data_IF_440303385957
#
_entry.id   IF_440303385957
#
_cell.length_a   1.000
_cell.length_b   1.000
_cell.length_c   1.000
_cell.angle_alpha   90.00
_cell.angle_beta   90.00
_cell.angle_gamma   90.00
#
_symmetry.space_group_name_H-M   'P 1'
#
loop_
_entity.id
_entity.type
_entity.pdbx_description
1 polymer ?
#
# COMPACT_ATOMS: atom_id res chain seq x y z
N UNK A 1 21.74 -22.82 15.03
CA UNK A 1 21.16 -23.94 13.90
C UNK A 1 19.68 -22.58 13.53
N UNK A 2 20.43 -21.76 12.70
CA UNK A 2 19.66 -20.38 11.86
C UNK A 2 18.82 -20.90 10.78
N UNK A 3 17.62 -20.79 11.16
CA UNK A 3 16.10 -20.92 10.11
C UNK A 3 16.66 -20.36 9.12
N UNK A 4 17.53 -20.76 7.85
CA UNK A 4 17.16 -20.02 6.67
C UNK A 4 15.45 -19.00 6.24
N UNK A 5 15.95 -17.83 5.87
CA UNK A 5 14.56 -17.24 5.60
C UNK A 5 14.43 -17.82 4.21
N UNK A 6 12.72 -18.45 3.68
CA UNK A 6 12.17 -19.25 3.00
C UNK A 6 13.05 -17.85 1.81
N UNK A 7 13.19 -18.76 0.49
CA UNK A 7 12.57 -17.67 -0.67
C UNK A 7 11.30 -17.49 -0.98
N UNK A 8 11.14 -16.21 -1.67
CA UNK A 8 10.05 -16.37 -2.38
C UNK A 8 9.26 -17.69 -3.34
N UNK A 9 10.59 -17.44 -4.41
CA UNK A 9 9.54 -19.11 -4.81
C UNK A 9 9.52 -20.12 -4.02
N UNK A 10 9.91 -20.62 -2.94
CA UNK A 10 9.56 -21.73 -2.31
C UNK A 10 8.13 -20.64 -1.56
N UNK A 11 8.11 -19.93 -0.93
CA UNK A 11 6.63 -20.06 -0.32
C UNK A 11 5.74 -19.91 -1.54
N UNK A 12 6.09 -19.23 -2.44
CA UNK A 12 4.68 -19.21 -4.11
C UNK A 12 4.37 -20.97 -4.15
N UNK A 13 5.64 -21.55 -4.20
CA UNK A 13 5.85 -23.36 -4.78
C UNK A 13 4.58 -23.80 -3.43
N UNK A 14 4.78 -23.59 -2.49
CA UNK A 14 3.99 -24.13 -1.13
C UNK A 14 2.71 -23.31 -0.92
N UNK A 15 2.78 -22.14 -1.31
CA UNK A 15 0.92 -21.50 -1.44
C UNK A 15 0.52 -21.97 -2.44
N UNK A 16 1.04 -22.47 -3.68
CA UNK A 16 0.14 -23.03 -4.71
C UNK A 16 -0.52 -24.41 -4.33
N UNK A 17 0.41 -25.20 -3.42
CA UNK A 17 0.01 -26.87 -3.17
C UNK A 17 -0.71 -26.43 -2.05
N UNK A 18 -0.84 -25.69 -1.28
CA UNK A 18 -2.04 -25.43 -0.10
C UNK A 18 -3.17 -24.97 -1.01
N UNK A 19 -3.54 -24.16 -1.61
CA UNK A 19 -4.16 -23.67 -2.67
C UNK A 19 -5.03 -24.88 -3.35
N UNK A 20 -4.08 -25.87 -4.12
CA UNK A 20 -4.64 -26.62 -4.98
C UNK A 20 -5.46 -27.51 -4.01
N UNK A 21 -4.71 -28.11 -3.07
CA UNK A 21 -5.52 -29.29 -2.19
C UNK A 21 -6.69 -28.55 -1.36
N UNK A 22 -6.74 -27.09 -1.23
CA UNK A 22 -8.00 -26.70 -0.21
C UNK A 22 -8.70 -26.81 -1.35
N UNK A 23 -8.85 -26.28 -2.67
CA UNK A 23 -9.88 -26.30 -3.93
C UNK A 23 -10.18 -27.48 -4.21
N UNK A 24 -9.00 -28.38 -4.71
CA UNK A 24 -10.01 -29.87 -4.98
C UNK A 24 -10.34 -30.27 -3.80
N UNK A 25 -10.52 -29.99 -2.31
CA UNK A 25 -11.16 -31.09 -1.53
C UNK A 25 -12.62 -30.24 -1.62
N UNK A 26 -12.54 -29.09 -2.01
CA UNK A 26 -13.61 -28.01 -1.83
C UNK A 26 -14.71 -28.76 -2.84
N UNK A 27 -13.86 -29.19 -4.07
CA UNK A 27 -14.94 -29.43 -5.15
C UNK A 27 -15.24 -31.09 -5.46
N UNK A 28 -14.46 -31.64 -4.71
CA UNK A 28 -14.69 -32.92 -4.90
C UNK A 28 -16.19 -33.79 -4.77
N UNK A 29 -17.02 -32.91 -3.87
CA UNK A 29 -18.13 -33.49 -3.44
C UNK A 29 -19.09 -33.32 -4.89
N UNK A 30 -18.62 -32.38 -5.93
CA UNK A 30 -19.38 -31.87 -6.89
C UNK A 30 -18.86 -32.73 -8.30
N UNK A 31 -18.03 -33.30 -7.94
CA UNK A 31 -17.42 -34.43 -8.50
C UNK A 31 -16.17 -34.41 -9.54
N UNK A 32 -15.66 -33.48 -9.28
CA UNK A 32 -14.44 -32.12 -10.02
C UNK A 32 -13.48 -32.52 -8.91
N UNK A 33 -11.97 -32.31 -10.00
CA UNK A 33 -10.97 -32.01 -9.24
C UNK A 33 -10.53 -30.79 -9.42
N UNK A 34 -9.57 -29.93 -8.77
CA UNK A 34 -9.32 -28.80 -9.04
C UNK A 34 -8.83 -28.45 -10.63
N UNK A 35 -8.05 -29.49 -11.22
CA UNK A 35 -7.66 -28.86 -12.79
C UNK A 35 -9.54 -29.28 -13.48
N UNK A 36 -9.96 -29.85 -13.30
CA UNK A 36 -11.33 -29.59 -14.00
C UNK A 36 -12.64 -28.69 -13.75
N UNK A 37 -12.16 -28.50 -12.39
CA UNK A 37 -12.56 -26.80 -11.99
C UNK A 37 -12.45 -25.45 -12.69
N UNK A 38 -10.82 -25.78 -12.67
CA UNK A 38 -10.44 -24.30 -13.31
C UNK A 38 -10.61 -24.43 -14.79
N UNK A 39 -10.24 -25.17 -15.68
CA UNK A 39 -10.66 -25.48 -17.26
C UNK A 39 -12.34 -24.95 -17.28
N UNK A 40 -13.13 -25.81 -16.47
CA UNK A 40 -14.54 -25.09 -16.47
C UNK A 40 -14.98 -23.65 -15.92
N UNK A 41 -14.02 -22.85 -14.81
CA UNK A 41 -14.32 -21.61 -14.47
C UNK A 41 -14.08 -20.65 -15.21
N UNK A 42 -12.79 -20.93 -16.28
CA UNK A 42 -12.04 -20.19 -17.26
C UNK A 42 -12.90 -20.31 -18.44
N UNK A 43 -13.78 -21.35 -19.04
CA UNK A 43 -14.42 -21.82 -19.89
C UNK A 43 -15.59 -21.19 -19.63
N UNK A 44 -16.31 -21.07 -18.63
CA UNK A 44 -17.59 -20.02 -18.37
C UNK A 44 -17.47 -18.84 -18.27
N UNK A 45 -16.40 -18.31 -18.12
CA UNK A 45 -15.35 -17.03 -18.27
C UNK A 45 -15.84 -16.39 -19.94
N UNK A 46 -15.64 -17.44 -20.29
CA UNK A 46 -14.83 -16.96 -22.29
C UNK A 46 -16.36 -17.14 -22.84
N UNK A 47 -17.18 -18.20 -22.55
CA UNK A 47 -18.58 -18.51 -22.82
C UNK A 47 -19.44 -17.25 -22.57
N UNK A 48 -19.43 -16.70 -21.32
CA UNK A 48 -19.68 -15.79 -21.30
C UNK A 48 -19.70 -14.27 -21.82
N UNK A 49 -18.71 -14.31 -21.87
CA UNK A 49 -17.94 -13.05 -23.42
C UNK A 49 -18.40 -13.17 -24.69
N UNK A 50 -18.83 -14.47 -24.96
CA UNK A 50 -19.41 -14.69 -26.24
C UNK A 50 -18.18 -15.34 -26.99
N UNK A 51 -17.24 -15.88 -26.42
CA UNK A 51 -16.28 -16.47 -27.16
C UNK A 51 -16.43 -17.85 -26.53
N UNK A 52 -16.30 -19.15 -28.18
CA UNK A 52 -16.52 -20.34 -27.70
C UNK A 52 -14.77 -20.83 -28.35
N UNK A 53 -14.30 -21.02 -27.34
CA UNK A 53 -12.67 -21.54 -27.85
C UNK A 53 -12.06 -22.87 -28.27
N UNK A 54 -11.84 -23.37 -29.03
CA UNK A 54 -10.90 -24.45 -28.99
C UNK A 54 -10.40 -24.84 -27.79
N UNK A 55 -9.90 -26.38 -28.04
CA UNK A 55 -8.83 -27.03 -27.02
C UNK A 55 -7.22 -26.15 -26.86
N UNK A 56 -7.07 -25.86 -28.28
CA UNK A 56 -5.61 -24.74 -28.21
C UNK A 56 -5.66 -23.62 -27.38
N UNK A 57 -6.93 -23.00 -27.70
CA UNK A 57 -6.67 -21.54 -27.67
C UNK A 57 -7.47 -21.83 -26.36
N UNK A 58 -8.22 -22.76 -25.32
CA UNK A 58 -8.14 -22.63 -24.04
C UNK A 58 -6.98 -23.29 -23.32
N UNK A 59 -6.05 -24.02 -23.78
CA UNK A 59 -4.66 -23.88 -23.33
C UNK A 59 -3.58 -23.05 -23.29
N UNK A 60 -3.44 -22.17 -24.56
CA UNK A 60 -3.07 -21.26 -24.35
C UNK A 60 -3.28 -20.36 -23.47
N UNK A 61 -4.60 -20.00 -23.06
CA UNK A 61 -4.96 -18.77 -22.25
C UNK A 61 -4.79 -19.56 -20.88
N UNK A 62 -4.59 -20.99 -20.83
CA UNK A 62 -4.49 -21.51 -19.45
C UNK A 62 -3.09 -21.11 -18.93
N UNK A 63 -2.38 -21.37 -19.73
CA UNK A 63 -0.66 -21.60 -20.06
C UNK A 63 -0.68 -22.95 -19.20
N UNK A 64 -1.30 -24.18 -20.27
CA UNK A 64 -0.99 -25.54 -20.05
C UNK A 64 -0.92 -25.80 -21.10
N UNK A 65 -0.34 -27.42 -21.32
CA UNK A 65 -0.18 -28.17 -22.25
C UNK A 65 -1.07 -28.45 -23.04
N UNK A 66 -1.22 -28.09 -24.88
CA UNK A 66 -2.53 -28.89 -24.99
C UNK A 66 -3.14 -29.97 -24.81
N UNK A 67 -2.24 -31.27 -24.57
CA UNK A 67 -2.63 -32.57 -24.27
C UNK A 67 -3.40 -32.85 -23.41
N UNK A 68 -3.06 -31.95 -21.93
CA UNK A 68 -3.60 -31.77 -21.08
C UNK A 68 -4.71 -31.20 -20.97
N UNK A 69 -5.23 -30.39 -21.35
CA UNK A 69 -6.43 -29.53 -21.68
C UNK A 69 -7.50 -30.49 -22.51
N UNK A 70 -6.43 -31.74 -23.65
CA UNK A 70 -7.65 -31.93 -24.57
C UNK A 70 -8.19 -33.54 -23.80
N UNK A 71 -7.23 -33.99 -22.53
CA UNK A 71 -7.74 -35.29 -21.47
C UNK A 71 -8.75 -34.58 -20.70
N UNK A 72 -8.90 -33.28 -19.77
CA UNK A 72 -9.36 -32.88 -18.95
C UNK A 72 -11.09 -32.20 -19.74
N UNK A 73 -10.80 -31.96 -20.81
CA UNK A 73 -12.18 -31.62 -21.61
C UNK A 73 -13.23 -33.25 -21.96
N UNK A 74 -12.43 -34.20 -22.48
CA UNK A 74 -12.63 -35.49 -22.76
C UNK A 74 -13.66 -35.88 -21.24
N UNK A 75 -12.46 -35.81 -20.22
CA UNK A 75 -13.35 -36.33 -19.19
C UNK A 75 -14.15 -35.82 -18.58
N UNK A 76 -14.74 -33.96 -18.93
CA UNK A 76 -15.90 -33.34 -18.17
C UNK A 76 -16.78 -33.93 -19.41
N UNK A 77 -16.16 -33.59 -20.43
CA UNK A 77 -17.98 -34.44 -21.61
C UNK A 77 -18.43 -35.81 -21.35
N UNK A 78 -17.17 -36.75 -21.13
CA UNK A 78 -18.28 -37.58 -20.62
C UNK A 78 -18.70 -37.55 -19.19
N UNK A 79 -18.08 -36.94 -18.45
CA UNK A 79 -19.19 -36.68 -17.33
C UNK A 79 -20.50 -35.49 -17.33
N UNK A 80 -20.32 -35.17 -18.89
CA UNK A 80 -21.73 -34.69 -19.47
C UNK A 80 -21.90 -32.89 -18.83
N UNK A 81 -20.69 -32.29 -18.77
CA UNK A 81 -20.76 -31.43 -17.98
C UNK A 81 -20.40 -30.10 -19.21
N UNK A 82 -19.64 -30.84 -20.41
CA UNK A 82 -19.00 -30.09 -21.71
C UNK A 82 -19.40 -30.29 -23.03
N UNK A 83 -19.41 -29.82 -24.04
CA UNK A 83 -20.40 -30.43 -25.21
C UNK A 83 -18.72 -29.70 -26.41
N UNK A 84 -18.47 -30.41 -26.84
CA UNK A 84 -17.98 -30.15 -28.21
C UNK A 84 -18.35 -30.27 -29.66
N UNK A 85 -18.96 -29.13 -30.17
CA UNK A 85 -19.86 -28.95 -31.24
C UNK A 85 -18.80 -28.69 -32.32
N UNK A 86 -18.96 -29.08 -33.56
CA UNK A 86 -18.01 -28.76 -34.57
C UNK A 86 -18.03 -27.10 -34.92
N UNK A 87 -16.80 -26.65 -35.02
CA UNK A 87 -17.17 -25.01 -35.42
C UNK A 87 -18.01 -24.90 -37.06
N UNK A 88 -18.82 -23.87 -36.66
CA UNK A 88 -20.11 -23.70 -37.82
C UNK A 88 -18.83 -23.22 -38.92
N UNK A 89 -17.87 -22.35 -39.07
CA UNK A 89 -16.85 -21.61 -39.89
C UNK A 89 -15.77 -23.07 -40.66
N UNK A 90 -15.95 -23.68 -39.88
CA UNK A 90 -14.53 -24.89 -39.83
C UNK A 90 -15.00 -26.47 -39.33
N UNK A 91 -15.51 -27.43 -40.06
CA UNK A 91 -16.08 -28.79 -39.70
C UNK A 91 -15.00 -29.66 -38.65
N UNK A 92 -14.03 -29.41 -39.51
CA UNK A 92 -12.72 -29.73 -38.99
C UNK A 92 -12.04 -29.62 -37.84
N UNK A 93 -12.83 -28.48 -37.25
CA UNK A 93 -12.60 -27.88 -35.70
C UNK A 93 -13.48 -28.01 -34.70
N UNK A 94 -13.73 -28.17 -33.43
CA UNK A 94 -14.12 -28.22 -32.39
C UNK A 94 -14.41 -27.02 -31.71
N UNK A 95 -15.18 -26.51 -31.20
CA UNK A 95 -15.96 -25.47 -30.23
C UNK A 95 -16.10 -26.12 -28.93
N UNK A 96 -15.55 -25.54 -27.60
CA UNK A 96 -15.53 -25.97 -26.42
C UNK A 96 -17.07 -25.15 -25.76
N UNK A 97 -18.23 -25.32 -25.08
CA UNK A 97 -19.12 -25.07 -24.98
C UNK A 97 -19.65 -25.71 -23.34
N UNK A 98 -20.16 -25.02 -22.50
CA UNK A 98 -21.17 -25.78 -21.43
C UNK A 98 -22.19 -26.60 -21.63
N UNK A 99 -22.68 -27.73 -21.14
CA UNK A 99 -23.83 -28.30 -20.94
C UNK A 99 -24.85 -27.69 -20.08
N UNK A 100 -25.89 -27.87 -20.00
CA UNK A 100 -26.92 -26.87 -18.77
C UNK A 100 -26.31 -27.94 -17.54
N UNK A 101 -25.78 -28.75 -17.52
CA UNK A 101 -25.55 -29.44 -16.23
C UNK A 101 -24.89 -28.75 -15.71
N UNK A 102 -23.57 -28.87 -16.79
CA UNK A 102 -22.11 -28.19 -16.98
C UNK A 102 -22.19 -26.71 -16.20
N UNK A 103 -23.15 -25.54 -16.55
CA UNK A 103 -23.58 -24.65 -15.63
C UNK A 103 -23.68 -24.74 -14.91
N UNK A 104 -24.99 -25.40 -14.32
CA UNK A 104 -25.08 -25.93 -12.88
C UNK A 104 -23.81 -25.74 -11.99
N UNK A 105 -23.34 -27.05 -12.57
CA UNK A 105 -21.99 -27.43 -11.46
C UNK A 105 -20.97 -26.78 -11.08
N UNK A 106 -20.61 -25.98 -12.58
CA UNK A 106 -19.81 -25.07 -11.91
C UNK A 106 -20.11 -23.58 -11.65
N UNK A 107 -21.60 -23.56 -11.33
CA UNK A 107 -22.28 -22.45 -10.50
C UNK A 107 -22.26 -22.04 -9.31
N UNK A 108 -22.26 -23.64 -8.96
CA UNK A 108 -22.23 -23.91 -7.45
C UNK A 108 -20.80 -24.44 -6.83
N UNK A 109 -19.73 -24.56 -7.62
CA UNK A 109 -18.28 -24.54 -7.25
C UNK A 109 -17.36 -22.85 -7.49
N UNK A 110 -18.19 -22.19 -8.05
CA UNK A 110 -17.53 -20.98 -8.37
C UNK A 110 -17.91 -20.52 -6.89
N UNK A 111 -19.49 -21.04 -6.43
CA UNK A 111 -19.45 -20.12 -4.87
C UNK A 111 -18.71 -21.06 -3.87
N UNK A 112 -18.76 -22.20 -3.94
CA UNK A 112 -17.89 -22.71 -2.77
C UNK A 112 -16.45 -22.43 -2.61
N UNK A 113 -15.78 -22.30 -3.91
CA UNK A 113 -14.56 -21.88 -4.20
C UNK A 113 -14.02 -20.29 -3.70
N UNK A 114 -15.05 -19.56 -4.11
CA UNK A 114 -15.58 -17.76 -3.68
C UNK A 114 -15.31 -17.98 -1.97
N UNK A 115 -15.73 -19.00 -1.14
CA UNK A 115 -15.96 -19.10 0.32
C UNK A 115 -14.96 -19.70 0.75
N UNK A 116 -14.34 -20.69 0.19
CA UNK A 116 -12.77 -20.53 0.39
C UNK A 116 -11.49 -19.70 0.26
N UNK A 117 -11.71 -19.41 -0.40
CA UNK A 117 -10.65 -17.29 -1.09
C UNK A 117 -11.57 -16.78 0.44
N UNK A 118 -12.66 -16.67 0.53
CA UNK A 118 -12.97 -15.79 1.84
C UNK A 118 -11.38 -16.50 3.08
N UNK A 119 -11.72 -17.60 3.46
CA UNK A 119 -11.12 -17.98 4.16
C UNK A 119 -9.58 -17.78 3.96
N UNK A 120 -9.14 -18.52 2.87
CA UNK A 120 -7.80 -17.81 3.04
C UNK A 120 -7.13 -16.84 2.95
N UNK A 121 -7.85 -15.87 2.42
CA UNK A 121 -7.26 -14.36 2.27
C UNK A 121 -7.66 -13.80 3.12
N UNK A 122 -8.85 -14.32 4.73
CA UNK A 122 -9.00 -13.70 5.77
C UNK A 122 -7.35 -13.07 6.72
N UNK A 123 -6.72 -13.65 6.96
CA UNK A 123 -5.44 -13.20 7.70
C UNK A 123 -4.92 -11.82 6.89
N UNK A 124 -4.95 -11.52 5.37
CA UNK A 124 -4.81 -9.87 4.83
C UNK A 124 -6.08 -9.59 4.91
N UNK A 125 -7.51 -9.62 5.32
CA UNK A 125 -8.12 -8.70 5.26
C UNK A 125 -9.43 -9.34 4.28
N UNK A 126 -9.07 -10.71 3.63
CA UNK A 126 -10.40 -11.10 2.49
C UNK A 126 -10.36 -10.60 1.50
N UNK A 127 -10.73 -10.98 0.16
CA UNK A 127 -10.84 -11.07 -1.41
C UNK A 127 -10.64 -9.46 -1.62
N UNK A 128 -11.83 -8.63 -0.37
CA UNK A 128 -12.03 -7.36 -0.78
C UNK A 128 -11.12 -6.42 -0.30
N UNK A 129 -10.25 -6.69 0.59
CA UNK A 129 -9.30 -5.55 0.99
C UNK A 129 -8.14 -4.87 0.41
N UNK A 130 -7.44 -4.10 0.43
CA UNK A 130 -5.95 -3.88 0.03
C UNK A 130 -5.64 -4.78 0.22
N UNK A 131 -5.16 -5.23 1.07
CA UNK A 131 -3.58 -6.39 1.13
C UNK A 131 -4.23 -7.50 0.13
N UNK A 132 -5.16 -8.24 -0.10
CA UNK A 132 -5.74 -8.44 -1.35
C UNK A 132 -5.12 -8.32 -2.73
N UNK A 133 -5.99 -6.82 -2.78
CA UNK A 133 -5.58 -6.56 -3.82
C UNK A 133 -4.42 -5.75 -4.37
N UNK A 134 -3.12 -5.79 -3.55
CA UNK A 134 -1.84 -5.62 -3.59
C UNK A 134 -1.33 -6.81 -3.60
N UNK A 135 -1.49 -7.78 -3.40
CA UNK A 135 -1.00 -9.26 -3.48
C UNK A 135 -1.15 -9.93 -4.41
N UNK A 136 -2.42 -9.90 -5.30
CA UNK A 136 -2.83 -10.24 -6.83
C UNK A 136 -2.10 -9.65 -7.58
N UNK A 137 -2.30 -8.06 -7.90
CA UNK A 137 -1.64 -7.53 -8.68
C UNK A 137 -0.12 -7.57 -8.63
N UNK A 138 0.74 -7.74 -7.46
CA UNK A 138 2.38 -8.65 -7.57
C UNK A 138 1.93 -9.72 -8.67
N UNK A 139 0.96 -10.80 -8.11
CA UNK A 139 0.99 -12.13 -8.82
C UNK A 139 0.64 -11.35 -10.23
N UNK A 140 -0.08 -10.83 -10.74
CA UNK A 140 -0.25 -10.70 -12.17
C UNK A 140 1.01 -10.34 -12.73
N UNK A 141 1.58 -9.34 -12.08
CA UNK A 141 3.13 -8.66 -12.52
C UNK A 141 4.17 -9.44 -12.88
N UNK A 142 4.01 -10.88 -11.80
CA UNK A 142 5.37 -11.66 -11.87
C UNK A 142 4.45 -12.93 -13.21
N UNK A 143 3.59 -12.90 -12.91
CA UNK A 143 3.16 -13.96 -14.41
C UNK A 143 3.16 -13.68 -15.94
N UNK A 144 3.26 -11.81 -15.62
CA UNK A 144 3.30 -11.20 -17.29
C UNK A 144 2.14 -11.19 -17.88
N UNK A 145 1.01 -11.39 -16.87
CA UNK A 145 -0.43 -10.71 -16.94
C UNK A 145 -0.72 -9.38 -17.19
N UNK A 146 -1.05 -8.69 -18.32
CA UNK A 146 -1.41 -7.29 -17.69
C UNK A 146 -2.81 -7.46 -17.26
N UNK A 147 -3.11 -6.28 -16.59
CA UNK A 147 -4.45 -6.85 -16.08
C UNK A 147 -5.54 -6.36 -17.16
N UNK A 148 -6.22 -7.31 -17.24
CA UNK A 148 -7.33 -7.79 -17.77
C UNK A 148 -7.95 -6.72 -17.74
N UNK A 149 -8.58 -5.66 -19.06
CA UNK A 149 -9.72 -4.57 -18.46
C UNK A 149 -10.97 -4.88 -18.05
N UNK A 150 -11.42 -4.59 -17.17
CA UNK A 150 -13.25 -5.12 -17.12
C UNK A 150 -13.30 -4.92 -15.71
N UNK A 151 -13.32 -4.14 -15.00
CA UNK A 151 -14.15 -3.77 -13.95
C UNK A 151 -13.90 -2.39 -13.35
N UNK A 152 -14.87 -0.86 -13.53
CA UNK A 152 -14.37 -0.01 -12.77
C UNK A 152 -15.06 -0.39 -11.56
N UNK A 153 -13.92 -0.10 -10.74
CA UNK A 153 -14.37 0.69 -9.26
C UNK A 153 -13.07 0.92 -8.82
N UNK A 154 -12.41 1.99 -9.98
CA UNK A 154 -10.94 2.95 -9.56
C UNK A 154 -11.52 3.62 -8.88
N UNK A 155 -11.84 3.71 -7.33
CA UNK A 155 -11.36 4.59 -6.67
C UNK A 155 -10.00 5.05 -6.92
N UNK A 156 -9.63 5.72 -7.67
CA UNK A 156 -7.74 6.00 -7.75
C UNK A 156 -7.63 6.59 -6.45
N UNK A 157 -7.10 5.94 -5.57
CA UNK A 157 -6.80 6.76 -4.32
C UNK A 157 -6.06 8.06 -5.57
N UNK A 158 -6.11 9.24 -5.02
CA UNK A 158 -5.52 10.08 -5.50
C UNK A 158 -3.84 9.87 -5.24
N UNK A 159 -2.69 9.85 -5.85
CA UNK A 159 -1.77 9.97 -5.12
C UNK A 159 -1.24 11.19 -4.40
N UNK A 160 -0.98 11.08 -3.30
CA UNK A 160 -0.72 11.79 -2.39
C UNK A 160 0.06 13.00 -2.75
N UNK A 161 -0.54 14.21 -2.96
CA UNK A 161 0.32 15.46 -3.40
C UNK A 161 0.37 16.24 -2.60
N UNK A 162 1.48 17.38 -3.01
CA UNK A 162 1.65 18.49 -2.05
C UNK A 162 1.05 18.91 -1.55
N UNK A 163 -0.70 19.11 -1.29
CA UNK A 163 -1.93 20.00 -1.15
C UNK A 163 -2.05 18.86 0.31
N UNK A 164 -1.75 17.40 0.03
CA UNK A 164 -2.37 16.40 1.47
C UNK A 164 -1.06 16.40 2.24
N UNK A 165 0.17 16.46 1.58
CA UNK A 165 1.49 17.03 2.78
C UNK A 165 0.83 17.94 3.68
N UNK A 166 0.83 19.14 2.67
CA UNK A 166 0.54 20.42 3.65
C UNK A 166 -0.48 20.59 4.32
N UNK A 167 -1.59 19.62 4.06
CA UNK A 167 -3.16 19.50 5.51
C UNK A 167 -2.46 19.16 6.34
N UNK A 168 -2.12 17.61 6.06
CA UNK A 168 -1.20 16.94 7.54
C UNK A 168 -0.32 17.66 8.29
N UNK A 169 0.98 18.07 7.47
CA UNK A 169 1.99 19.20 7.92
C UNK A 169 0.81 20.75 8.89
N UNK A 170 0.16 21.04 8.01
CA UNK A 170 -0.98 22.22 9.14
C UNK A 170 -1.81 21.69 10.51
N UNK A 171 -2.15 20.44 10.32
CA UNK A 171 -2.87 19.84 11.26
C UNK A 171 -2.11 19.64 12.57
N UNK A 172 -0.90 18.27 11.97
CA UNK A 172 -0.06 18.60 13.00
C UNK A 172 0.65 19.92 14.19
N UNK A 173 0.87 21.20 12.82
CA UNK A 173 1.03 22.20 13.84
C UNK A 173 0.13 23.05 14.68
N UNK A 174 -0.75 22.55 13.94
CA UNK A 174 -2.21 23.65 14.61
C UNK A 174 -2.11 23.04 16.36
N UNK A 175 -1.53 21.94 16.77
CA UNK A 175 -1.26 21.35 17.44
C UNK A 175 -0.59 21.89 18.45
N UNK A 176 0.65 22.26 18.31
CA UNK A 176 1.46 23.30 18.59
C UNK A 176 1.07 24.15 18.51
N UNK A 177 0.68 24.86 17.67
CA UNK A 177 0.17 26.72 18.06
C UNK A 177 -0.62 26.65 19.02
N UNK A 178 -1.57 25.93 19.39
CA UNK A 178 -2.87 25.53 19.90
C UNK A 178 -1.92 25.98 21.50
N UNK A 179 -0.42 24.72 22.16
CA UNK A 179 -0.02 24.91 22.84
C UNK A 179 0.92 26.25 23.03
N UNK A 180 1.42 27.05 22.30
CA UNK A 180 2.46 28.08 22.02
C UNK A 180 1.52 29.49 22.68
N UNK A 181 0.00 29.35 22.11
CA UNK A 181 -0.80 30.07 21.77
C UNK A 181 -1.11 30.45 23.90
N UNK A 182 -0.80 29.65 24.41
CA UNK A 182 -0.79 29.96 26.07
C UNK A 182 0.04 30.54 26.90
N UNK A 183 1.43 30.70 26.13
CA UNK A 183 2.62 31.47 26.34
C UNK A 183 2.77 32.26 25.81
N UNK A 184 1.97 32.68 24.96
CA UNK A 184 2.03 33.63 23.82
C UNK A 184 3.24 33.92 23.23
N UNK A 185 3.56 32.68 22.53
CA UNK A 185 4.78 32.08 21.68
C UNK A 185 4.17 32.15 20.55
N UNK A 186 4.87 32.57 19.17
CA UNK A 186 4.28 32.25 17.81
C UNK A 186 5.32 30.57 17.24
N UNK A 187 4.97 30.12 16.71
CA UNK A 187 5.75 28.78 15.90
C UNK A 187 7.45 29.39 15.78
N UNK A 188 7.68 30.25 15.39
CA UNK A 188 8.66 31.26 14.69
C UNK A 188 9.87 31.19 16.52
N UNK A 189 9.04 31.83 17.11
CA UNK A 189 9.89 31.89 18.53
C UNK A 189 10.42 30.27 19.08
N UNK A 190 9.62 29.39 18.83
CA UNK A 190 9.76 28.48 19.30
C UNK A 190 10.22 27.66 18.92
N UNK A 191 10.70 27.84 17.20
CA UNK A 191 11.53 26.96 16.60
C UNK A 191 13.35 27.73 17.39
N UNK A 192 13.50 28.87 17.12
CA UNK A 192 14.32 29.77 17.79
C UNK A 192 14.73 29.05 19.32
N UNK A 193 14.05 29.35 20.27
CA UNK A 193 13.74 29.01 21.87
C UNK A 193 14.74 27.43 21.92
N UNK A 194 13.89 26.62 20.70
CA UNK A 194 14.56 25.01 21.02
C UNK A 194 15.78 24.79 20.54
N UNK A 195 15.89 25.43 19.40
CA UNK A 195 17.34 25.39 18.65
C UNK A 195 18.74 25.76 19.60
N UNK A 196 18.60 26.63 20.25
CA UNK A 196 19.05 27.32 21.07
C UNK A 196 19.47 26.30 22.93
N UNK A 197 18.05 25.41 22.86
CA UNK A 197 17.98 25.07 24.51
C UNK A 197 18.56 24.05 24.75
N UNK A 198 19.25 23.02 23.55
CA UNK A 198 19.91 22.01 23.41
C UNK A 198 21.39 23.06 23.88
N UNK A 199 21.70 23.81 23.30
CA UNK A 199 23.20 24.38 23.50
C UNK A 199 23.06 25.41 22.56
N UNK A 200 23.82 26.95 23.93
CA UNK A 200 24.15 27.89 23.46
C UNK A 200 24.86 27.94 22.34
N UNK A 201 24.87 29.22 21.40
CA UNK A 201 25.29 29.30 20.23
C UNK A 201 25.97 31.00 19.87
N UNK A 202 26.41 31.14 19.11
CA UNK A 202 26.67 32.52 18.65
C UNK A 202 25.36 32.82 17.81
N UNK A 203 25.10 33.79 17.67
CA UNK A 203 24.13 34.72 16.95
C UNK A 203 24.31 34.16 15.17
N UNK A 204 25.28 33.96 14.90
CA UNK A 204 25.69 33.71 13.46
C UNK A 204 25.12 32.02 13.22
N UNK A 205 25.58 31.35 14.30
CA UNK A 205 25.20 30.53 13.48
C UNK A 205 23.92 29.51 14.23
N UNK A 206 23.22 30.70 15.10
CA UNK A 206 21.60 30.62 15.25
C UNK A 206 20.89 30.88 14.29
N UNK A 207 21.34 31.69 13.58
CA UNK A 207 20.49 32.35 12.06
C UNK A 207 20.85 31.82 11.12
N UNK A 208 22.12 30.71 10.85
CA UNK A 208 22.53 29.91 9.69
C UNK A 208 21.61 28.60 10.16
N UNK A 209 21.48 27.85 11.74
CA UNK A 209 20.35 26.87 12.32
C UNK A 209 19.04 26.95 11.54
N UNK A 210 18.67 28.27 11.69
CA UNK A 210 16.86 28.65 11.78
C UNK A 210 16.75 28.72 10.03
N UNK A 211 17.95 29.12 9.55
CA UNK A 211 17.42 29.12 7.82
C UNK A 211 17.82 27.94 7.08
N UNK A 212 18.81 27.23 7.19
CA UNK A 212 18.93 25.47 7.31
C UNK A 212 18.21 24.98 6.84
N UNK A 213 16.90 25.12 7.75
CA UNK A 213 15.52 24.42 8.06
C UNK A 213 14.66 24.79 7.24
N UNK A 214 14.71 26.38 6.39
CA UNK A 214 14.03 27.09 5.25
C UNK A 214 12.63 27.39 6.08
N UNK A 215 12.41 27.55 7.26
CA UNK A 215 11.39 28.21 8.44
C UNK A 215 11.13 29.47 8.22
N UNK A 216 12.46 30.36 8.46
CA UNK A 216 12.67 31.89 8.29
C UNK A 216 14.10 32.20 7.54
N UNK A 217 13.38 33.38 7.13
CA UNK A 217 14.65 34.14 6.12
C UNK A 217 15.52 34.65 7.34
N UNK A 218 16.96 35.05 6.92
CA UNK A 218 17.80 35.55 7.99
C UNK A 218 17.35 36.81 8.61
N UNK A 219 16.77 37.39 8.00
CA UNK A 219 16.02 38.92 9.05
C UNK A 219 14.89 38.52 9.22
N UNK A 220 14.47 37.80 9.13
CA UNK A 220 13.22 37.01 10.38
C UNK A 220 13.64 36.80 11.73
N UNK A 221 14.34 35.60 11.44
CA UNK A 221 15.74 34.78 12.28
C UNK A 221 16.39 36.34 13.13
N UNK A 222 16.98 37.21 12.52
CA UNK A 222 17.49 38.24 13.68
C UNK A 222 16.31 38.94 14.28
N UNK A 223 14.99 39.34 13.74
CA UNK A 223 14.23 39.86 14.44
C UNK A 223 13.70 38.94 15.73
N UNK A 224 13.33 37.92 15.31
CA UNK A 224 12.49 37.31 16.35
C UNK A 224 13.68 37.00 17.65
N UNK A 225 15.08 36.91 17.64
CA UNK A 225 16.17 36.50 18.06
C UNK A 225 16.29 37.94 18.85
N UNK A 226 15.85 38.91 18.80
CA UNK A 226 16.00 40.38 18.86
C UNK A 226 14.46 40.49 20.10
N UNK A 227 13.83 40.20 19.40
CA UNK A 227 12.35 40.16 20.56
C UNK A 227 12.54 39.20 21.12
N UNK A 228 12.83 38.36 20.81
CA UNK A 228 13.27 37.40 22.39
C UNK A 228 14.24 37.72 23.09
N UNK A 229 14.97 38.35 23.17
CA UNK A 229 16.59 38.81 24.38
C UNK A 229 15.38 40.06 24.42
N UNK A 230 14.52 40.87 24.12
CA UNK A 230 13.97 41.91 24.92
C UNK A 230 12.53 41.61 25.54
N UNK A 231 11.85 40.53 25.34
CA UNK A 231 11.23 39.88 26.06
C UNK A 231 11.23 38.89 27.23
N UNK A 232 13.54 38.67 27.75
CA UNK A 232 13.68 38.33 28.24
C UNK A 232 14.05 36.37 28.30
N UNK A 233 13.33 36.34 27.29
CA UNK A 233 13.62 34.88 26.70
C UNK A 233 14.91 34.15 26.38
N UNK A 234 15.73 35.08 25.92
CA UNK A 234 17.31 35.35 25.51
C UNK A 234 18.11 35.55 26.54
N UNK A 235 19.17 35.32 26.55
CA UNK A 235 20.35 36.03 27.26
C UNK A 235 21.42 35.66 26.17
N UNK A 236 22.25 36.80 26.24
CA UNK A 236 23.38 37.47 25.03
C UNK A 236 24.62 37.36 26.16
N UNK A 237 25.59 36.51 26.44
CA UNK A 237 26.89 36.61 27.27
C UNK A 237 27.74 36.37 26.49
N UNK A 238 29.29 37.03 26.42
CA UNK A 238 30.12 36.77 25.78
C UNK A 238 29.81 36.29 24.39
N UNK A 239 28.59 36.98 23.61
CA UNK A 239 29.19 36.85 21.99
C UNK A 239 27.73 34.98 22.25
N UNK A 240 27.58 34.60 23.13
CA UNK A 240 26.72 33.73 22.82
C UNK A 240 25.60 34.16 23.53
N UNK A 241 24.13 33.05 22.53
CA UNK A 241 23.10 33.12 22.61
C UNK A 241 22.60 31.75 23.30
N UNK A 242 21.65 32.43 24.51
CA UNK A 242 21.15 30.97 25.50
C UNK A 242 19.79 31.11 25.71
N UNK A 243 18.94 30.39 25.95
CA UNK A 243 17.57 30.43 27.12
C UNK A 243 17.82 30.68 28.37
N UNK A 244 16.94 31.71 29.02
CA UNK A 244 16.95 31.70 30.08
C UNK A 244 16.45 30.67 30.96
N UNK A 245 16.63 30.79 32.31
CA UNK A 245 16.38 29.31 32.91
C UNK A 245 14.87 28.96 33.02
N UNK A 246 14.28 30.13 33.26
CA UNK A 246 12.54 29.80 33.45
C UNK A 246 11.95 29.62 31.99
N UNK A 247 12.66 30.07 30.77
CA UNK A 247 12.23 29.86 29.13
C UNK A 247 12.72 28.03 29.25
N UNK A 248 13.91 27.94 29.56
CA UNK A 248 14.37 26.60 29.14
C UNK A 248 13.14 25.16 29.99
N UNK A 249 12.67 25.83 31.24
CA UNK A 249 11.54 24.71 32.07
C UNK A 249 10.89 24.85 30.77
N UNK A 250 10.66 26.10 30.43
CA UNK A 250 8.95 26.16 29.31
C UNK A 250 9.52 25.57 28.33
N UNK A 251 10.09 26.04 27.61
CA UNK A 251 10.93 24.35 26.39
C UNK A 251 10.74 22.93 26.60
N UNK A 252 11.41 22.54 28.03
CA UNK A 252 10.94 21.33 28.33
C UNK A 252 9.24 20.88 28.14
N UNK A 253 8.48 21.92 28.88
CA UNK A 253 7.20 21.67 29.19
C UNK A 253 6.74 21.68 28.23
N UNK A 254 6.76 22.38 26.85
CA UNK A 254 6.27 22.77 25.71
C UNK A 254 6.91 21.23 24.52
N UNK A 255 7.93 20.85 25.19
CA UNK A 255 8.35 19.77 24.61
C UNK A 255 7.75 18.20 24.63
N UNK A 256 7.28 18.51 25.99
CA UNK A 256 6.45 17.25 26.78
C UNK A 256 5.09 16.69 26.27
N UNK A 257 4.84 18.62 26.00
CA UNK A 257 3.23 18.17 25.47
C UNK A 257 3.12 18.08 24.55
N UNK A 258 4.04 18.60 23.27
CA UNK A 258 3.96 18.01 21.81
C UNK A 258 4.03 16.56 21.66
N UNK A 259 5.07 16.16 22.57
CA UNK A 259 5.49 15.05 22.31
C UNK A 259 3.85 13.78 22.81
N UNK A 260 3.52 13.98 23.86
CA UNK A 260 2.22 13.61 24.15
C UNK A 260 1.08 13.59 23.00
N UNK A 261 0.96 14.79 22.39
CA UNK A 261 0.14 15.43 21.49
C UNK A 261 0.58 14.54 20.31
N UNK A 262 1.74 14.44 20.06
CA UNK A 262 2.50 13.46 18.79
C UNK A 262 2.12 11.93 19.02
N UNK A 263 2.06 11.61 19.98
CA UNK A 263 1.61 10.10 20.08
C UNK A 263 0.69 9.83 19.94
N UNK A 264 -0.57 10.57 20.47
CA UNK A 264 -2.10 10.62 20.29
C UNK A 264 -2.31 10.62 18.57
N UNK A 265 -1.71 11.50 18.30
CA UNK A 265 -1.97 11.79 16.62
C UNK A 265 -1.94 10.49 15.67
N UNK A 266 -0.43 10.04 15.88
CA UNK A 266 0.34 8.56 15.55
C UNK A 266 -0.45 7.21 16.09
N UNK A 267 -1.59 7.41 17.26
CA UNK A 267 -2.08 6.46 17.91
C UNK A 267 -2.79 5.29 17.59
N UNK A 268 -2.92 3.81 16.85
CA UNK A 268 -3.40 3.43 15.79
C UNK A 268 -2.76 3.32 14.47
N UNK A 269 -1.78 3.89 14.02
CA UNK A 269 -1.23 3.70 12.96
C UNK A 269 -0.17 2.28 13.14
N UNK A 270 -0.23 1.44 11.80
CA UNK A 270 0.61 0.43 11.69
C UNK A 270 2.24 0.62 11.75
N UNK A 271 3.18 0.28 12.15
CA UNK A 271 4.82 0.85 12.37
C UNK A 271 4.85 0.26 11.06
N UNK A 272 4.77 -0.48 10.39
CA UNK A 272 5.10 -0.16 8.79
C UNK A 272 4.42 0.45 8.17
N UNK A 273 3.39 1.34 7.80
CA UNK A 273 3.01 2.24 7.52
C UNK A 273 3.42 4.05 8.14
N UNK A 274 3.96 4.03 9.21
CA UNK A 274 4.82 4.91 9.51
C UNK A 274 6.22 4.91 9.11
N UNK A 275 6.86 3.91 9.19
CA UNK A 275 8.02 3.46 8.15
C UNK A 275 8.03 3.91 6.88
N UNK A 276 6.87 3.54 5.97
CA UNK A 276 6.53 3.78 4.85
C UNK A 276 6.57 5.43 4.30
N UNK A 277 5.94 5.83 5.08
CA UNK A 277 5.69 7.29 4.97
C UNK A 277 6.77 8.61 5.41
N UNK A 278 7.63 7.51 6.56
CA UNK A 278 8.80 7.88 6.71
C UNK A 278 10.04 8.42 5.71
N UNK A 279 9.86 7.24 5.01
CA UNK A 279 10.86 7.20 4.03
C UNK A 279 10.63 7.83 2.85
N UNK A 280 8.98 8.26 2.23
CA UNK A 280 8.98 9.11 1.23
C UNK A 280 9.20 10.39 1.68
N UNK A 281 8.66 11.05 3.44
CA UNK A 281 9.23 12.13 3.18
C UNK A 281 10.67 12.65 3.49
N UNK A 282 11.19 11.57 3.63
CA UNK A 282 12.70 12.14 3.98
C UNK A 282 13.28 12.29 2.17
N UNK A 283 12.71 10.97 0.95
CA UNK A 283 12.68 11.27 -0.16
C UNK A 283 12.81 12.34 -0.43
N UNK A 284 11.45 13.25 -0.79
CA UNK A 284 10.64 14.07 -0.73
C UNK A 284 12.26 15.56 -0.37
N UNK A 285 12.17 15.53 0.85
CA UNK A 285 13.04 16.73 1.35
C UNK A 285 14.15 16.58 0.99
N UNK A 286 15.23 15.29 0.75
CA UNK A 286 16.53 15.50 -0.29
C UNK A 286 16.39 16.21 -1.61
N UNK A 287 15.22 15.66 -2.39
CA UNK A 287 14.86 15.86 -3.56
C UNK A 287 14.57 17.56 -3.50
N UNK A 288 13.80 18.18 -2.67
CA UNK A 288 13.37 19.38 -2.32
C UNK A 288 14.69 20.39 -2.32
N UNK A 289 16.01 20.11 -1.44
CA UNK A 289 16.94 20.20 -1.97
C UNK A 289 18.00 20.72 -3.19
N UNK A 290 17.54 19.52 -3.46
CA UNK A 290 18.17 19.21 -5.27
C UNK A 290 17.88 20.24 -6.03
N UNK A 291 16.53 20.34 -6.07
CA UNK A 291 15.63 21.09 -6.93
C UNK A 291 15.91 22.75 -6.35
N UNK A 292 15.70 23.12 -5.16
CA UNK A 292 15.59 24.09 -4.75
C UNK A 292 17.31 25.00 -5.36
N UNK A 293 18.22 23.89 -5.16
CA UNK A 293 19.98 24.37 -5.90
C UNK A 293 19.33 24.41 -7.52
N UNK A 294 19.01 24.57 -8.31
CA UNK A 294 18.54 24.52 -9.99
C UNK A 294 17.37 25.54 -10.06
N UNK A 295 16.82 26.37 -8.89
CA UNK A 295 16.03 27.33 -9.05
C UNK A 295 16.69 28.92 -8.72
#
# INVERSE_FOLDING_TARGET
MRLTTPTTGHLVWRLSLKWRAAVDRTVKPLGLTQAQYSLLATLTGLVRRGVRPSQRELADHMGLEPLHVSKLARALEQAGLLTRPPDPDDPRAVRLDLTERGHEVITEAIKLVRDLHEDLTANIGGPRSDGTRRFRATLQTLLGDQPTGGEEAMTTARPVGGRDLNLAAAAARSLLTTLLDREGLDFTDYVVLRTVADQSRSADALISAITASAIASPDTARSVITKLTEAGHLTADGGLVDVTPGTRELVERLTTDSTRAGDQLFAGIAPEDLDAAKRVLDTITARAAEVRATL
#
